data_IF_950146335664
#
_entry.id   IF_950146335664
#
_cell.length_a   1.000
_cell.length_b   1.000
_cell.length_c   1.000
_cell.angle_alpha   90.00
_cell.angle_beta   90.00
_cell.angle_gamma   90.00
#
_symmetry.space_group_name_H-M   'P 1'
#
loop_
_entity.id
_entity.type
_entity.pdbx_description
1 polymer ?
#
# COMPACT_ATOMS: atom_id res chain seq x y z
N UNK A 1 24.39 -17.77 -26.61
CA UNK A 1 23.15 -18.39 -25.74
C UNK A 1 23.23 -18.15 -24.31
N UNK A 2 22.83 -17.22 -24.31
CA UNK A 2 22.74 -16.82 -22.28
C UNK A 2 21.47 -17.44 -21.83
N UNK A 3 21.21 -18.77 -20.97
CA UNK A 3 20.38 -18.95 -20.37
C UNK A 3 19.39 -18.33 -19.65
N UNK A 4 18.45 -17.88 -20.06
CA UNK A 4 17.43 -17.50 -19.34
C UNK A 4 16.89 -17.88 -18.76
N UNK A 5 17.11 -18.34 -16.66
CA UNK A 5 16.82 -19.29 -16.00
C UNK A 5 15.32 -18.52 -16.07
N UNK A 6 14.38 -19.52 -15.86
CA UNK A 6 13.25 -18.88 -15.19
C UNK A 6 12.97 -18.51 -14.14
N UNK A 7 12.75 -17.30 -13.91
CA UNK A 7 12.55 -16.68 -12.43
C UNK A 7 11.91 -17.24 -11.23
N UNK A 8 10.90 -18.55 -11.98
CA UNK A 8 10.22 -19.09 -11.31
C UNK A 8 11.08 -20.04 -10.42
N UNK A 9 12.64 -20.62 -10.33
CA UNK A 9 12.98 -21.81 -10.11
C UNK A 9 13.83 -21.07 -8.63
N UNK A 10 13.65 -19.89 -7.98
CA UNK A 10 14.47 -19.22 -7.35
C UNK A 10 13.32 -20.33 -5.83
N UNK A 11 13.97 -20.32 -4.62
CA UNK A 11 13.18 -20.58 -3.49
C UNK A 11 12.93 -18.96 -2.48
N UNK A 12 13.20 -18.09 -3.23
CA UNK A 12 12.59 -16.88 -2.45
C UNK A 12 11.40 -16.22 -3.17
N UNK A 13 11.09 -16.99 -4.58
CA UNK A 13 10.65 -16.31 -5.71
C UNK A 13 9.11 -17.12 -5.16
N UNK A 14 8.96 -18.76 -5.04
CA UNK A 14 8.12 -19.39 -4.94
C UNK A 14 7.88 -19.30 -3.74
N UNK A 15 8.72 -18.79 -2.32
CA UNK A 15 8.42 -18.26 -1.23
C UNK A 15 7.14 -16.93 -1.57
N UNK A 16 7.68 -16.23 -2.11
CA UNK A 16 6.43 -14.99 -2.42
C UNK A 16 5.48 -15.18 -2.54
N UNK A 17 5.52 -16.08 -3.62
CA UNK A 17 4.02 -16.48 -4.62
C UNK A 17 3.24 -17.05 -3.53
N UNK A 18 4.02 -17.99 -2.52
CA UNK A 18 2.74 -18.76 -1.93
C UNK A 18 2.81 -17.88 -0.85
N UNK A 19 3.23 -16.76 -0.79
CA UNK A 19 2.39 -15.81 0.54
C UNK A 19 1.61 -14.78 0.27
N UNK A 20 1.53 -14.17 -1.28
CA UNK A 20 0.49 -13.89 -2.32
C UNK A 20 -0.74 -14.71 -2.38
N UNK A 21 -1.01 -15.59 -2.63
CA UNK A 21 -2.03 -16.52 -3.13
C UNK A 21 -2.03 -17.05 -1.23
N UNK A 22 -1.95 -17.05 -0.55
CA UNK A 22 -2.09 -17.36 1.14
C UNK A 22 -3.03 -16.01 1.35
N UNK A 23 -2.75 -14.76 1.13
CA UNK A 23 -2.82 -13.56 1.02
C UNK A 23 -4.27 -13.42 0.43
N UNK A 24 -4.54 -13.15 -0.71
CA UNK A 24 -5.15 -13.36 -1.57
C UNK A 24 -6.52 -14.07 -1.58
N UNK A 25 -6.46 -15.40 -0.88
CA UNK A 25 -7.35 -16.30 -0.64
C UNK A 25 -8.36 -15.99 0.50
N UNK A 26 -7.29 -15.18 1.74
CA UNK A 26 -7.62 -15.10 2.82
C UNK A 26 -8.14 -13.93 3.17
N UNK A 27 -7.82 -12.96 2.59
CA UNK A 27 -8.39 -11.54 2.95
C UNK A 27 -9.33 -11.14 2.81
N UNK A 28 -10.08 -10.32 3.60
CA UNK A 28 -11.42 -10.45 3.52
C UNK A 28 -11.41 -8.87 3.11
N UNK A 29 -12.81 -8.48 2.47
CA UNK A 29 -12.72 -7.20 1.94
C UNK A 29 -12.97 -5.95 3.17
N UNK A 30 -12.14 -4.90 2.81
CA UNK A 30 -11.83 -4.26 4.19
C UNK A 30 -13.33 -3.71 4.50
N UNK A 31 -14.61 -3.69 3.84
CA UNK A 31 -15.73 -3.50 4.17
C UNK A 31 -16.76 -4.36 5.29
N UNK A 32 -15.81 -5.47 5.60
CA UNK A 32 -16.67 -6.58 6.21
C UNK A 32 -15.76 -6.27 7.59
N UNK A 33 -14.66 -5.78 7.66
CA UNK A 33 -14.09 -5.33 9.21
C UNK A 33 -14.29 -3.76 9.73
N UNK A 34 -15.25 -3.31 8.61
CA UNK A 34 -15.89 -2.04 9.18
C UNK A 34 -17.03 -2.11 9.43
N UNK A 35 -17.76 -3.43 8.93
CA UNK A 35 -19.17 -3.53 9.22
C UNK A 35 -19.50 -4.36 10.46
N UNK A 36 -18.11 -5.40 10.86
CA UNK A 36 -17.94 -6.16 12.34
C UNK A 36 -17.70 -4.91 13.43
N UNK A 37 -16.71 -4.05 13.15
CA UNK A 37 -16.18 -2.68 14.24
C UNK A 37 -17.43 -2.01 14.30
N UNK A 38 -18.53 -1.51 13.74
CA UNK A 38 -19.54 -1.00 13.70
C UNK A 38 -20.38 -1.80 14.55
N UNK A 39 -20.68 -3.17 14.68
CA UNK A 39 -21.94 -4.12 15.27
C UNK A 39 -21.11 -4.29 16.62
N UNK A 40 -19.83 -4.34 16.73
CA UNK A 40 -18.79 -4.85 17.81
C UNK A 40 -18.64 -3.65 19.03
N UNK A 41 -18.48 -2.37 18.64
CA UNK A 41 -18.58 -1.13 19.21
C UNK A 41 -20.06 -0.90 19.34
N UNK A 42 -21.08 -0.92 18.62
CA UNK A 42 -22.19 -0.70 19.03
C UNK A 42 -22.74 -1.55 19.75
N UNK A 43 -22.73 -2.68 19.89
CA UNK A 43 -23.02 -3.83 21.27
C UNK A 43 -21.78 -3.74 22.51
N UNK A 44 -21.13 -3.35 22.38
CA UNK A 44 -19.97 -2.89 23.64
C UNK A 44 -20.70 -1.71 24.19
N UNK A 45 -20.88 -0.69 23.90
CA UNK A 45 -21.64 0.51 24.04
C UNK A 45 -23.05 0.12 24.75
N UNK A 46 -24.21 -0.39 23.70
CA UNK A 46 -25.13 -0.84 24.60
C UNK A 46 -24.58 -1.23 26.52
N UNK A 47 -23.98 -2.73 25.78
CA UNK A 47 -23.73 -3.79 27.13
C UNK A 47 -23.03 -2.75 28.44
N UNK A 48 -22.62 -1.39 28.10
CA UNK A 48 -22.09 -0.78 29.14
C UNK A 48 -23.10 0.31 29.43
N UNK A 49 -24.02 0.21 28.86
CA UNK A 49 -25.28 0.95 29.35
C UNK A 49 -25.66 2.36 28.35
N UNK A 50 -24.80 2.64 27.25
CA UNK A 50 -25.36 3.87 26.40
C UNK A 50 -26.71 2.98 25.98
N UNK A 51 -27.49 4.44 25.70
CA UNK A 51 -29.37 4.17 24.94
C UNK A 51 -28.77 3.89 23.84
N UNK A 52 -29.59 3.08 22.74
CA UNK A 52 -29.92 2.93 21.68
C UNK A 52 -29.89 4.47 20.50
N UNK A 53 -30.38 5.52 20.65
CA UNK A 53 -30.27 6.26 19.83
C UNK A 53 -29.02 6.89 20.75
N UNK A 54 -28.80 7.24 21.67
CA UNK A 54 -27.60 8.01 21.89
C UNK A 54 -26.18 7.29 21.04
N UNK A 55 -26.29 5.64 20.92
CA UNK A 55 -25.27 4.93 20.41
C UNK A 55 -25.30 5.15 18.56
N UNK A 56 -26.28 5.53 18.14
CA UNK A 56 -26.80 5.94 16.58
C UNK A 56 -26.46 6.78 16.43
N UNK A 57 -26.56 7.84 17.27
CA UNK A 57 -25.80 9.27 17.28
C UNK A 57 -24.49 9.99 17.25
N UNK A 58 -24.05 9.03 18.56
CA UNK A 58 -22.67 9.08 17.90
C UNK A 58 -21.55 8.16 17.07
N UNK A 59 -22.39 7.50 16.48
CA UNK A 59 -21.97 7.19 15.19
C UNK A 59 -22.02 8.12 14.02
N UNK A 60 -23.45 8.31 14.11
CA UNK A 60 -23.70 9.43 12.82
C UNK A 60 -23.01 11.11 13.09
N UNK A 61 -22.46 11.40 14.45
CA UNK A 61 -21.38 12.27 14.42
C UNK A 61 -20.20 12.29 13.87
N UNK A 62 -19.59 11.09 14.64
CA UNK A 62 -18.05 10.39 13.66
C UNK A 62 -18.06 10.10 12.05
N UNK A 63 -18.91 9.80 11.68
CA UNK A 63 -19.26 9.58 10.22
C UNK A 63 -18.53 10.66 9.40
N UNK A 64 -19.33 12.11 9.79
CA UNK A 64 -18.97 13.25 9.11
C UNK A 64 -17.55 13.41 9.24
N UNK A 65 -16.34 12.68 9.89
CA UNK A 65 -15.47 13.11 10.01
C UNK A 65 -14.34 12.37 8.86
N UNK A 66 -14.94 11.14 8.17
CA UNK A 66 -14.62 10.30 7.46
C UNK A 66 -14.49 11.11 6.09
N UNK A 67 -15.35 12.44 5.66
CA UNK A 67 -14.71 13.48 5.01
C UNK A 67 -13.51 13.87 4.34
N UNK A 68 -13.31 14.76 5.94
CA UNK A 68 -12.22 15.19 5.82
C UNK A 68 -10.89 14.33 5.55
N UNK A 69 -10.97 13.20 6.07
CA UNK A 69 -10.03 11.68 6.52
C UNK A 69 -9.94 11.42 4.63
N UNK A 70 -11.14 11.07 4.17
CA UNK A 70 -10.92 11.17 2.81
C UNK A 70 -10.06 11.87 1.85
N UNK A 71 -10.66 13.11 1.68
CA UNK A 71 -9.72 13.93 1.39
C UNK A 71 -7.94 14.24 1.16
N UNK A 72 -8.18 13.97 2.66
CA UNK A 72 -6.12 13.89 3.13
C UNK A 72 -5.57 12.56 2.43
N UNK A 73 -6.49 11.71 2.24
CA UNK A 73 -6.03 10.49 1.89
C UNK A 73 -6.00 10.60 0.39
N UNK A 74 -6.83 11.25 -0.49
CA UNK A 74 -6.82 11.45 -1.90
C UNK A 74 -6.04 12.56 -2.03
N UNK A 75 -5.65 13.28 -1.52
CA UNK A 75 -4.08 14.15 -1.58
C UNK A 75 -2.71 13.53 -1.71
N UNK A 76 -2.77 12.61 -0.24
CA UNK A 76 -1.68 11.93 -0.07
C UNK A 76 -1.17 10.73 -1.84
N UNK A 77 -2.36 10.12 -2.09
CA UNK A 77 -2.52 9.70 -3.15
C UNK A 77 -1.93 10.42 -4.59
N UNK A 78 -2.77 11.22 -4.99
CA UNK A 78 -2.80 12.09 -6.37
C UNK A 78 -1.41 13.07 -6.11
N UNK A 79 -1.28 13.58 -4.68
CA UNK A 79 0.14 14.07 -4.62
C UNK A 79 1.33 13.05 -5.10
N UNK A 80 1.53 12.36 -4.22
CA UNK A 80 2.82 11.24 -4.70
C UNK A 80 2.58 10.58 -5.97
N UNK A 81 1.23 10.13 -6.82
CA UNK A 81 1.60 10.04 -8.09
C UNK A 81 2.05 11.43 -9.24
N UNK A 82 1.57 12.76 -8.67
CA UNK A 82 1.91 13.76 -9.16
C UNK A 82 3.92 13.81 -9.47
N UNK A 83 4.02 13.60 -8.71
CA UNK A 83 5.51 14.22 -8.09
C UNK A 83 6.35 12.45 -8.76
N UNK A 84 5.86 11.52 -8.64
CA UNK A 84 6.25 10.44 -9.42
C UNK A 84 6.59 10.52 -10.91
N UNK A 85 5.76 11.03 -10.85
CA UNK A 85 5.56 11.21 -12.75
C UNK A 85 6.42 12.54 -13.23
N UNK A 86 6.68 13.38 -12.11
CA UNK A 86 7.19 14.73 -12.92
C UNK A 86 8.51 14.30 -13.16
N UNK A 87 9.33 15.93 -14.09
CA UNK A 87 10.37 15.94 -15.08
C UNK A 87 11.55 14.94 -14.04
N UNK A 88 11.41 16.17 -12.76
CA UNK A 88 12.29 15.83 -11.72
C UNK A 88 12.49 14.21 -10.94
N UNK A 89 11.63 13.56 -10.84
CA UNK A 89 11.39 12.13 -10.72
C UNK A 89 11.65 11.15 -11.40
N UNK A 90 11.62 11.93 -13.06
CA UNK A 90 11.87 10.70 -13.65
C UNK A 90 13.68 10.79 -14.13
N UNK A 91 13.99 12.10 -14.53
CA UNK A 91 15.73 12.12 -13.93
C UNK A 91 16.46 11.80 -12.89
N UNK A 92 15.69 11.74 -11.55
CA UNK A 92 16.05 11.17 -10.92
C UNK A 92 16.10 8.83 -10.50
N UNK A 93 15.12 8.85 -11.00
CA UNK A 93 14.61 7.10 -11.65
C UNK A 93 15.67 6.84 -12.43
N UNK A 94 16.52 7.65 -13.72
CA UNK A 94 17.27 6.81 -14.48
C UNK A 94 18.55 7.28 -13.99
N UNK A 95 19.00 7.83 -13.01
CA UNK A 95 20.22 7.95 -12.50
C UNK A 95 20.75 7.31 -11.33
N UNK A 96 18.86 6.53 -10.81
CA UNK A 96 19.30 5.31 -9.79
C UNK A 96 18.62 4.38 -10.49
N UNK A 97 18.74 3.65 -11.27
CA UNK A 97 18.47 2.79 -12.59
C UNK A 97 19.75 2.45 -13.08
N UNK A 98 21.07 3.46 -12.94
CA UNK A 98 22.48 2.78 -13.12
C UNK A 98 23.38 2.52 -12.45
N UNK A 99 23.12 2.33 -10.80
CA UNK A 99 23.42 1.73 -9.76
C UNK A 99 23.75 0.18 -9.59
N UNK A 100 22.81 -0.63 -9.80
CA UNK A 100 22.50 -2.19 -9.74
C UNK A 100 23.56 -2.64 -10.74
N UNK A 101 24.40 -3.54 -10.02
CA UNK A 101 25.29 -4.38 -11.66
C UNK A 101 24.73 -5.56 -12.29
N UNK A 102 23.34 -6.21 -11.39
CA UNK A 102 23.20 -7.50 -11.44
C UNK A 102 22.05 -7.63 -11.01
N UNK A 103 21.13 -8.39 -11.32
CA UNK A 103 19.56 -8.68 -11.36
C UNK A 103 18.93 -9.06 -9.99
N UNK A 104 19.80 -9.60 -8.88
CA UNK A 104 19.91 -9.80 -7.33
C UNK A 104 20.07 -8.41 -6.93
N UNK A 105 21.01 -7.67 -7.03
CA UNK A 105 20.79 -5.89 -6.74
C UNK A 105 20.06 -5.17 -6.88
N UNK A 106 19.42 -5.47 -8.35
CA UNK A 106 18.34 -4.77 -8.72
C UNK A 106 17.14 -5.04 -7.75
N UNK A 107 16.98 -6.49 -7.54
CA UNK A 107 15.72 -6.53 -6.59
C UNK A 107 16.17 -5.83 -5.35
N UNK A 108 17.07 -5.84 -4.43
CA UNK A 108 17.25 -5.40 -3.23
C UNK A 108 17.14 -3.75 -3.78
N UNK A 109 18.05 -3.41 -4.86
CA UNK A 109 17.72 -1.42 -4.82
C UNK A 109 16.64 -1.10 -4.91
N UNK A 110 15.60 -1.86 -5.74
CA UNK A 110 14.55 -1.44 -5.42
C UNK A 110 13.70 -1.20 -4.40
N UNK A 111 13.91 -2.38 -3.54
CA UNK A 111 12.76 -2.76 -2.60
C UNK A 111 13.76 -1.60 -1.82
N UNK A 112 14.80 -1.68 -1.38
CA UNK A 112 15.26 -0.22 -0.13
C UNK A 112 14.64 0.95 -0.93
N UNK A 113 14.61 1.59 -1.81
CA UNK A 113 14.25 2.60 -2.69
C UNK A 113 12.88 2.62 -2.39
N UNK A 114 11.93 1.71 -2.86
CA UNK A 114 11.00 1.74 -2.54
C UNK A 114 10.30 1.92 -0.65
N UNK A 115 10.98 1.53 -0.34
CA UNK A 115 10.97 1.43 1.15
C UNK A 115 10.91 3.35 1.86
N UNK A 116 12.32 3.57 1.26
CA UNK A 116 12.69 4.86 1.68
C UNK A 116 11.87 6.24 1.44
N UNK A 117 11.01 5.64 -0.07
CA UNK A 117 10.27 6.53 -0.60
C UNK A 117 8.71 6.49 -0.20
N UNK A 118 8.82 5.30 0.43
CA UNK A 118 7.15 4.78 1.52
C UNK A 118 7.15 5.62 3.18
N UNK A 119 9.04 5.93 3.52
CA UNK A 119 8.76 6.92 4.54
C UNK A 119 8.06 8.09 4.66
N UNK A 120 8.74 8.72 3.31
CA UNK A 120 8.33 10.54 2.49
C UNK A 120 6.62 10.24 2.58
N UNK A 121 5.84 9.29 1.63
CA UNK A 121 4.96 9.00 1.05
C UNK A 121 4.84 7.59 0.73
N UNK A 122 3.67 6.97 0.95
CA UNK A 122 3.48 6.14 0.31
C UNK A 122 2.48 5.66 -0.81
N UNK A 123 1.96 6.67 -1.48
CA UNK A 123 1.48 6.77 -2.56
C UNK A 123 2.47 7.18 -3.57
N UNK A 124 3.76 7.70 -3.31
CA UNK A 124 4.59 7.89 -4.08
C UNK A 124 5.49 6.83 -4.25
N UNK A 125 5.97 6.15 -3.08
CA UNK A 125 6.44 4.97 -3.56
C UNK A 125 5.96 3.84 -4.04
N UNK A 126 4.64 3.52 -4.03
CA UNK A 126 3.73 2.55 -5.13
C UNK A 126 4.10 2.67 -6.96
N UNK A 127 4.04 4.27 -7.19
CA UNK A 127 4.37 5.10 -8.67
C UNK A 127 5.83 4.55 -8.78
N UNK A 128 6.65 5.48 -7.85
CA UNK A 128 8.41 5.58 -8.25
C UNK A 128 8.75 3.95 -8.10
N UNK A 129 8.46 3.30 -7.41
CA UNK A 129 8.91 1.74 -7.34
C UNK A 129 8.83 0.79 -8.71
N UNK A 130 7.75 0.73 -9.57
CA UNK A 130 7.43 0.52 -10.69
C UNK A 130 8.25 1.13 -11.69
N UNK A 131 8.08 2.55 -11.29
CA UNK A 131 8.59 2.91 -13.11
C UNK A 131 10.39 2.61 -12.71
N UNK A 132 10.91 2.66 -11.68
CA UNK A 132 12.35 2.20 -11.58
C UNK A 132 12.74 0.94 -11.87
N UNK A 133 11.48 0.21 -11.34
CA UNK A 133 11.85 -1.21 -12.20
C UNK A 133 11.88 -1.70 -13.79
N UNK A 134 10.80 -0.41 -14.64
CA UNK A 134 10.70 -0.40 -15.63
C UNK A 134 12.17 0.76 -16.11
N UNK A 135 12.54 1.14 -15.29
CA UNK A 135 13.92 1.70 -15.92
C UNK A 135 15.00 0.88 -16.01
N UNK A 136 15.50 -0.54 -15.20
CA UNK A 136 15.95 -1.07 -14.84
C UNK A 136 16.16 -2.41 -15.92
#
# INVERSE_FOLDING_TARGET
MTAILPIQESRSARFAMRCSNWAERWFPDSWVFAALAILIVSLAALAMGAGPTATAKAFGDGFWSLIPFTMQMAFVVIGGYVVASSGPASRLIDLLARVPKNGRSAVCWVALVSMLASLLNWGLSLVFGGLLVRAL
#
